data_IF_008102809302
#
_entry.id   IF_008102809302
#
_cell.length_a   1.000
_cell.length_b   1.000
_cell.length_c   1.000
_cell.angle_alpha   90.00
_cell.angle_beta   90.00
_cell.angle_gamma   90.00
#
_symmetry.space_group_name_H-M   'P 1'
#
loop_
_entity.id
_entity.type
_entity.pdbx_description
1 polymer ?
#
# COMPACT_ATOMS: atom_id res chain seq x y z
N UNK A 1 -9.45 -28.31 -12.61
CA UNK A 1 -10.23 -27.72 -11.51
C UNK A 1 -10.03 -26.50 -11.12
N UNK A 2 -9.90 -25.15 -11.41
CA UNK A 2 -9.72 -24.20 -10.73
C UNK A 2 -10.05 -23.53 -9.61
N UNK A 3 -9.34 -23.56 -8.28
CA UNK A 3 -10.11 -23.19 -6.87
C UNK A 3 -9.97 -22.02 -7.13
N UNK A 4 -11.69 -21.41 -7.38
CA UNK A 4 -12.17 -19.72 -6.92
C UNK A 4 -12.12 -19.69 -5.66
N UNK A 5 -11.37 -18.90 -4.98
CA UNK A 5 -11.65 -18.36 -3.73
C UNK A 5 -11.94 -16.87 -3.43
N UNK A 6 -13.32 -16.68 -2.42
CA UNK A 6 -13.68 -15.80 -2.30
C UNK A 6 -12.35 -15.34 -1.53
N UNK A 7 -12.28 -13.14 -2.65
CA UNK A 7 -11.30 -12.57 -1.55
C UNK A 7 -12.19 -11.58 -1.16
N UNK A 8 -13.08 -11.37 0.21
CA UNK A 8 -13.63 -10.19 0.86
C UNK A 8 -12.44 -9.37 1.07
N UNK A 9 -12.58 -8.13 0.14
CA UNK A 9 -11.89 -7.00 0.83
C UNK A 9 -12.71 -6.02 1.68
N UNK A 10 -11.95 -5.51 2.68
CA UNK A 10 -12.77 -4.65 3.89
C UNK A 10 -13.29 -3.60 2.85
N UNK A 11 -14.96 -3.45 2.43
CA UNK A 11 -15.70 -2.62 2.18
C UNK A 11 -16.27 -2.14 3.33
N UNK A 12 -15.80 -0.77 3.52
CA UNK A 12 -16.25 0.28 4.31
C UNK A 12 -17.52 1.21 4.29
N UNK A 13 -18.22 0.90 2.85
CA UNK A 13 -19.31 1.95 2.32
C UNK A 13 -18.84 2.25 0.99
N UNK A 14 -19.69 3.44 0.89
CA UNK A 14 -19.48 4.09 -0.02
C UNK A 14 -18.18 5.28 -0.72
N UNK A 15 -17.69 5.34 -1.92
CA UNK A 15 -16.78 5.67 -2.13
C UNK A 15 -16.24 7.09 -1.68
N UNK A 16 -15.55 7.85 -0.95
CA UNK A 16 -15.32 8.71 -0.16
C UNK A 16 -14.05 9.57 -1.03
N UNK A 17 -14.10 10.65 -1.73
CA UNK A 17 -13.11 11.29 -2.23
C UNK A 17 -12.14 11.65 -0.89
N UNK A 18 -10.76 11.16 -1.45
CA UNK A 18 -9.51 11.74 -0.10
C UNK A 18 -8.85 12.65 -1.27
N UNK A 19 -9.16 14.09 -0.82
CA UNK A 19 -7.96 15.25 -1.34
C UNK A 19 -7.06 15.16 -1.13
N UNK A 20 -5.72 14.89 -1.81
CA UNK A 20 -4.63 14.65 -1.93
C UNK A 20 -4.10 16.31 -1.52
N UNK A 21 -3.03 16.12 -0.48
CA UNK A 21 -2.71 17.75 0.52
C UNK A 21 -1.19 17.76 -0.54
N UNK A 22 -0.61 18.78 -0.19
CA UNK A 22 0.57 19.59 -1.17
C UNK A 22 2.02 18.57 -0.23
N UNK A 23 1.45 17.74 0.68
CA UNK A 23 2.17 16.67 1.37
C UNK A 23 1.71 15.55 0.85
N UNK A 24 2.59 14.29 -0.09
CA UNK A 24 2.18 13.34 0.34
C UNK A 24 2.63 12.80 1.79
N UNK A 25 1.60 11.49 1.70
CA UNK A 25 1.09 10.80 3.11
C UNK A 25 1.75 9.49 2.87
N UNK A 26 2.51 8.74 2.95
CA UNK A 26 2.58 7.01 3.02
C UNK A 26 2.10 6.26 3.84
N UNK A 27 1.42 5.31 4.48
CA UNK A 27 1.40 4.62 5.29
C UNK A 27 1.91 2.80 5.32
N UNK A 28 2.56 2.19 5.99
CA UNK A 28 2.60 1.17 5.94
C UNK A 28 2.13 0.74 7.24
N UNK A 29 1.53 -1.12 6.90
CA UNK A 29 0.72 -1.38 8.52
C UNK A 29 1.62 -2.93 7.86
N UNK A 30 1.64 -2.89 9.67
CA UNK A 30 2.23 -4.36 10.17
C UNK A 30 4.27 -3.95 10.88
N UNK A 31 4.13 -4.81 11.34
CA UNK A 31 5.92 -4.57 11.88
C UNK A 31 6.65 -4.95 10.78
N UNK A 32 7.91 -3.28 11.08
CA UNK A 32 9.14 -2.92 9.74
C UNK A 32 10.28 -4.50 10.64
N UNK A 33 10.19 -5.13 9.84
CA UNK A 33 11.04 -6.22 10.32
C UNK A 33 11.10 -7.21 8.57
N UNK A 34 12.78 -7.06 8.34
CA UNK A 34 12.93 -7.95 7.16
C UNK A 34 12.44 -9.06 6.19
N UNK A 35 11.80 -9.59 7.42
CA UNK A 35 11.24 -10.99 7.28
C UNK A 35 9.32 -10.82 6.51
N UNK A 36 8.92 -9.60 6.96
CA UNK A 36 7.70 -9.24 6.72
C UNK A 36 7.85 -8.13 6.01
N UNK A 37 8.14 -7.29 5.81
CA UNK A 37 8.22 -6.02 5.27
C UNK A 37 9.73 -5.75 5.09
N UNK A 38 9.70 -5.43 3.45
CA UNK A 38 11.53 -4.95 3.23
C UNK A 38 11.38 -3.56 3.88
N UNK A 39 12.07 -3.37 5.04
CA UNK A 39 12.37 -2.34 5.45
C UNK A 39 13.61 -1.03 4.97
N UNK A 40 14.38 -2.61 4.37
CA UNK A 40 15.79 -1.81 4.04
C UNK A 40 14.94 -0.66 2.41
N UNK A 41 14.55 -1.64 2.11
CA UNK A 41 13.91 -1.00 0.73
C UNK A 41 13.32 0.41 0.73
N UNK A 42 12.69 0.14 2.26
CA UNK A 42 12.09 1.71 2.86
C UNK A 42 13.41 2.72 2.94
N UNK A 43 14.12 2.18 3.60
CA UNK A 43 15.07 3.14 4.54
C UNK A 43 15.95 3.52 2.94
N UNK A 44 16.01 2.92 2.22
CA UNK A 44 17.21 3.30 1.38
C UNK A 44 16.80 4.18 0.54
N UNK A 45 15.54 3.93 0.10
CA UNK A 45 14.31 4.94 -1.20
C UNK A 45 14.20 6.43 -0.36
N UNK A 46 13.56 6.25 1.25
CA UNK A 46 13.44 7.43 2.05
C UNK A 46 15.31 8.29 1.85
N UNK A 47 16.38 7.65 1.91
CA UNK A 47 17.61 8.12 1.80
C UNK A 47 17.80 8.50 -0.04
N UNK A 48 17.03 8.22 -0.50
CA UNK A 48 17.40 8.67 -2.22
C UNK A 48 16.56 9.85 -1.90
N UNK A 49 15.47 9.73 -1.86
CA UNK A 49 14.41 11.14 -1.94
C UNK A 49 14.89 12.56 -1.27
N UNK A 50 15.45 11.71 -0.04
CA UNK A 50 16.42 12.79 0.71
C UNK A 50 17.52 13.47 0.03
N UNK A 51 18.34 13.00 -0.68
CA UNK A 51 19.80 13.01 -1.44
C UNK A 51 19.20 14.02 -2.62
N UNK A 52 17.85 13.64 -3.23
CA UNK A 52 17.63 14.31 -4.21
C UNK A 52 16.43 15.69 -3.96
N UNK A 53 16.47 16.04 -2.76
CA UNK A 53 15.75 17.09 -2.16
C UNK A 53 14.45 17.37 -1.87
N UNK A 54 13.72 15.83 -2.05
CA UNK A 54 12.36 15.83 -1.69
C UNK A 54 12.59 16.07 0.04
N UNK A 55 11.30 17.00 0.07
CA UNK A 55 10.88 17.22 1.81
C UNK A 55 9.21 17.24 2.15
N UNK A 56 8.65 17.06 0.28
CA UNK A 56 7.15 17.61 0.89
C UNK A 56 6.51 15.63 1.09
N UNK A 57 6.75 14.81 2.19
CA UNK A 57 6.52 13.61 2.03
C UNK A 57 6.50 13.10 3.96
N UNK A 58 5.25 12.16 4.32
CA UNK A 58 5.72 11.91 5.41
C UNK A 58 5.26 10.40 4.91
N UNK A 59 5.98 9.41 6.15
CA UNK A 59 5.55 7.94 6.13
C UNK A 59 5.28 7.93 7.91
N UNK A 60 4.00 7.24 8.02
CA UNK A 60 3.42 6.72 8.64
C UNK A 60 3.69 5.17 9.08
N UNK A 61 3.94 4.79 9.91
CA UNK A 61 4.62 3.09 10.18
C UNK A 61 3.75 2.98 11.92
N UNK A 62 2.77 1.93 11.17
CA UNK A 62 1.60 1.30 12.03
C UNK A 62 1.70 -0.16 12.30
N UNK A 63 2.35 -0.26 13.61
CA UNK A 63 2.81 -1.95 13.89
C UNK A 63 3.93 -1.66 15.14
N UNK A 64 4.48 -2.79 15.20
CA UNK A 64 5.51 -2.96 16.04
C UNK A 64 7.07 -2.38 15.38
N UNK A 65 7.78 -1.80 15.69
CA UNK A 65 8.71 -0.76 14.93
C UNK A 65 9.94 -0.59 16.12
N UNK A 66 10.81 -0.21 15.55
CA UNK A 66 11.99 0.09 16.51
C UNK A 66 12.89 1.31 15.80
N UNK A 67 12.46 2.78 16.31
CA UNK A 67 13.18 4.16 16.34
C UNK A 67 14.69 3.98 15.20
N UNK A 68 15.42 2.92 16.36
CA UNK A 68 16.83 2.83 15.99
C UNK A 68 17.59 2.37 15.00
N UNK A 69 16.11 1.71 14.04
CA UNK A 69 16.48 1.43 12.77
C UNK A 69 16.81 1.99 11.64
N UNK A 70 15.82 3.44 11.71
CA UNK A 70 16.11 4.51 11.16
C UNK A 70 16.82 5.53 11.27
N UNK A 71 18.04 5.81 10.37
CA UNK A 71 18.98 6.67 9.74
C UNK A 71 18.88 7.99 11.01
N UNK A 72 19.25 8.90 11.85
CA UNK A 72 18.65 10.08 12.43
C UNK A 72 18.18 11.30 11.74
N UNK A 73 19.32 11.18 10.26
CA UNK A 73 18.55 12.72 9.70
C UNK A 73 17.23 11.96 8.82
N UNK A 74 16.68 10.93 8.57
CA UNK A 74 15.47 10.58 7.75
C UNK A 74 14.62 10.34 8.61
N UNK A 75 15.01 10.30 10.19
CA UNK A 75 13.42 10.56 11.17
C UNK A 75 12.39 11.31 11.22
N UNK A 76 12.52 12.69 10.66
CA UNK A 76 12.33 13.80 10.62
C UNK A 76 10.83 13.12 9.35
N UNK A 77 11.28 12.40 8.52
CA UNK A 77 10.20 12.09 7.22
C UNK A 77 9.14 10.67 8.30
N UNK A 78 9.33 10.14 9.10
CA UNK A 78 8.78 8.86 9.65
C UNK A 78 8.04 9.52 11.27
N UNK A 79 6.59 9.13 11.01
CA UNK A 79 5.65 9.26 12.74
C UNK A 79 5.22 7.42 12.85
N UNK A 80 6.22 7.02 13.56
CA UNK A 80 5.94 5.79 13.91
C UNK A 80 5.01 5.59 15.39
N UNK A 81 3.55 5.18 15.09
CA UNK A 81 3.08 4.97 15.73
C UNK A 81 2.27 3.71 16.79
N UNK A 82 3.32 3.09 16.53
CA UNK A 82 3.71 1.26 17.07
C UNK A 82 1.61 0.21 16.70
N UNK A 83 1.66 -0.30 17.54
CA UNK A 83 0.56 -1.11 17.78
C UNK A 83 -0.58 0.08 17.74
N UNK A 84 -1.86 -0.02 17.09
CA UNK A 84 -3.04 0.25 17.29
C UNK A 84 -4.40 -0.16 17.34
N UNK A 85 -5.28 -0.20 17.95
CA UNK A 85 -6.52 -0.85 17.49
C UNK A 85 -7.09 -0.36 16.23
N UNK A 86 -8.20 -1.22 15.69
CA UNK A 86 -8.53 -0.97 14.24
C UNK A 86 -9.47 0.25 13.97
N UNK A 87 -9.65 1.23 15.10
CA UNK A 87 -10.56 2.43 14.81
C UNK A 87 -9.52 3.42 14.43
N UNK A 88 -8.43 3.51 15.19
CA UNK A 88 -7.65 4.06 14.78
C UNK A 88 -6.47 4.10 13.75
N UNK A 89 -6.49 2.56 13.47
CA UNK A 89 -5.43 1.77 12.42
C UNK A 89 -6.27 2.64 10.90
N UNK A 90 -8.12 2.82 11.30
CA UNK A 90 -8.77 3.19 10.39
C UNK A 90 -8.62 4.69 9.56
N UNK A 91 -8.64 5.45 10.85
CA UNK A 91 -8.28 6.74 10.91
C UNK A 91 -7.35 6.79 10.17
N UNK A 92 -6.33 6.64 10.12
CA UNK A 92 -4.88 6.54 9.98
C UNK A 92 -4.35 5.66 8.57
N UNK A 93 -5.61 5.06 8.31
CA UNK A 93 -5.41 4.62 6.95
C UNK A 93 -6.16 5.31 5.59
N UNK A 94 -7.48 5.83 6.54
CA UNK A 94 -7.90 7.07 6.13
C UNK A 94 -6.96 8.31 5.77
N UNK A 95 -6.54 8.74 6.60
CA UNK A 95 -5.59 9.99 6.13
C UNK A 95 -4.87 10.05 5.40
N UNK A 96 -4.36 8.87 4.96
CA UNK A 96 -2.84 8.44 4.22
C UNK A 96 -3.43 8.61 2.33
N UNK A 97 -2.66 9.11 1.69
CA UNK A 97 -2.65 8.87 0.29
C UNK A 97 -2.62 8.17 -0.43
N UNK A 98 -1.05 7.29 0.14
CA UNK A 98 -0.90 5.99 -0.48
C UNK A 98 -0.93 4.58 0.72
N UNK A 99 -0.57 3.78 0.19
CA UNK A 99 -0.49 2.23 1.41
C UNK A 99 1.00 1.62 0.89
N UNK A 100 1.60 1.47 1.34
CA UNK A 100 3.48 0.62 1.03
C UNK A 100 3.25 -0.97 1.51
N UNK A 101 2.68 -1.81 0.80
CA UNK A 101 2.92 -3.02 1.29
C UNK A 101 4.40 -3.61 1.26
N UNK A 102 4.74 -2.95 0.91
CA UNK A 102 6.41 -3.20 1.42
C UNK A 102 7.18 -4.51 0.69
N UNK A 103 6.80 -5.70 -0.21
CA UNK A 103 6.97 -6.87 -0.66
C UNK A 103 7.70 -6.87 -1.84
N UNK A 104 8.99 -7.43 -1.38
CA UNK A 104 9.77 -8.24 -2.18
C UNK A 104 10.19 -9.35 -2.97
N UNK A 105 9.78 -9.46 -4.29
CA UNK A 105 9.69 -10.95 -4.90
C UNK A 105 10.83 -12.00 -4.80
N UNK A 106 11.82 -10.83 -4.42
CA UNK A 106 13.19 -12.45 -3.89
C UNK A 106 12.80 -12.66 -2.71
N UNK A 107 12.26 -11.97 -1.96
CA UNK A 107 11.99 -12.41 -0.27
C UNK A 107 10.76 -14.06 -0.59
N UNK A 108 11.78 -14.80 -0.14
CA UNK A 108 10.89 -16.45 -0.61
C UNK A 108 9.62 -16.64 0.80
N UNK A 109 9.62 -15.41 1.97
CA UNK A 109 8.56 -15.72 2.79
C UNK A 109 6.86 -14.64 1.82
N UNK A 110 7.64 -13.85 0.73
CA UNK A 110 6.90 -12.97 0.20
C UNK A 110 6.08 -13.57 -1.17
N UNK A 111 6.42 -14.51 -1.46
CA UNK A 111 6.44 -15.25 -2.70
C UNK A 111 4.76 -15.82 -3.16
N UNK A 112 4.07 -16.11 -1.42
CA UNK A 112 3.37 -16.83 -1.62
C UNK A 112 2.11 -15.72 -2.07
N UNK A 113 2.43 -14.25 -1.75
CA UNK A 113 1.49 -13.39 -2.22
C UNK A 113 1.32 -13.06 -3.63
N UNK A 114 2.19 -13.39 -4.14
CA UNK A 114 1.92 -13.66 -5.87
C UNK A 114 1.27 -15.13 -6.59
N UNK A 115 0.80 -15.74 -5.40
CA UNK A 115 0.18 -16.95 -6.18
C UNK A 115 -1.22 -17.22 -5.38
N UNK A 116 -1.15 -17.33 -4.02
CA UNK A 116 -2.38 -17.92 -2.82
C UNK A 116 -2.87 -16.81 -1.64
N UNK A 117 -1.96 -16.14 -1.47
CA UNK A 117 -1.70 -15.37 -0.23
C UNK A 117 -2.29 -14.28 -0.46
N UNK A 118 -3.16 -13.48 0.10
CA UNK A 118 -3.82 -12.11 0.21
C UNK A 118 -2.99 -11.16 1.90
N UNK A 119 -2.63 -10.19 1.43
CA UNK A 119 -2.10 -9.03 2.30
C UNK A 119 -3.24 -8.47 3.23
N UNK A 120 -2.88 -8.34 4.48
CA UNK A 120 -4.29 -7.25 5.12
C UNK A 120 -3.86 -5.82 4.89
N UNK A 121 -2.55 -5.49 4.01
CA UNK A 121 -2.42 -4.23 3.04
C UNK A 121 -3.15 -3.63 2.30
N UNK A 122 -3.16 -5.02 1.36
CA UNK A 122 -4.15 -4.90 -0.04
C UNK A 122 -6.22 -4.93 0.54
N UNK A 123 -6.14 -5.86 1.44
CA UNK A 123 -7.38 -5.29 2.31
C UNK A 123 -8.27 -4.18 2.31
N UNK A 124 -6.88 -3.47 2.94
CA UNK A 124 -7.12 -2.17 3.75
C UNK A 124 -7.26 -1.19 2.35
N UNK A 125 -6.09 -1.13 1.64
CA UNK A 125 -6.03 -0.41 0.34
C UNK A 125 -7.56 -0.25 -0.07
N UNK A 126 -8.21 -1.77 -0.76
CA UNK A 126 -9.29 -2.07 -1.53
C UNK A 126 -10.45 -1.13 -0.53
N UNK A 127 -10.39 -1.29 1.12
CA UNK A 127 -11.43 -0.80 1.91
C UNK A 127 -11.35 -0.04 1.94
N UNK A 128 -10.79 1.51 1.75
CA UNK A 128 -10.46 2.46 1.90
C UNK A 128 -10.02 3.29 1.03
N UNK A 129 -10.52 2.44 -0.42
CA UNK A 129 -10.11 3.01 -1.76
C UNK A 129 -8.23 3.94 -1.93
N UNK A 130 -7.61 3.17 -1.42
CA UNK A 130 -6.55 3.95 -1.02
C UNK A 130 -5.59 3.17 -2.18
N UNK A 131 -4.76 3.73 -3.14
CA UNK A 131 -3.90 3.14 -4.36
C UNK A 131 -2.70 3.20 -3.62
N UNK A 132 -1.95 1.66 -4.06
CA UNK A 132 -0.30 1.25 -3.38
C UNK A 132 0.62 1.83 -3.83
N UNK A 133 1.37 1.56 -3.89
CA UNK A 133 2.68 1.83 -4.68
C UNK A 133 3.26 -0.01 -4.26
N UNK A 134 3.47 -0.87 -5.62
CA UNK A 134 3.94 -2.30 -5.49
C UNK A 134 4.96 -2.60 -6.35
N UNK A 135 5.79 -3.45 -6.78
CA UNK A 135 6.31 -4.20 -7.11
C UNK A 135 5.48 -4.55 -8.07
N UNK A 136 5.65 -4.93 -9.67
CA UNK A 136 4.94 -5.43 -10.43
C UNK A 136 4.17 -6.47 -10.25
N UNK A 137 5.09 -7.70 -10.06
CA UNK A 137 4.48 -9.03 -10.03
C UNK A 137 3.71 -9.24 -8.64
N UNK A 138 3.61 -8.61 -7.92
CA UNK A 138 2.44 -8.86 -6.68
C UNK A 138 1.01 -8.13 -7.55
N UNK A 139 0.92 -7.42 -8.41
CA UNK A 139 -0.10 -6.30 -9.32
C UNK A 139 -1.53 -7.74 -9.57
N UNK A 140 -0.81 -8.63 -10.23
CA UNK A 140 -2.17 -9.07 -11.25
C UNK A 140 -2.67 -9.42 -10.43
N UNK A 141 -2.67 -10.53 -9.02
CA UNK A 141 -3.30 -11.53 -8.55
C UNK A 141 -4.35 -10.64 -7.70
N UNK A 142 -3.88 -9.81 -7.49
CA UNK A 142 -4.60 -8.54 -6.42
C UNK A 142 -5.57 -7.89 -7.56
N UNK A 143 -5.64 -7.92 -8.48
CA UNK A 143 -6.52 -7.02 -9.43
C UNK A 143 -6.16 -5.75 -9.95
N UNK A 144 -4.60 -5.34 -9.62
CA UNK A 144 -4.24 -3.76 -9.64
C UNK A 144 -3.19 -4.03 -10.75
N UNK A 145 -3.11 -2.41 -11.32
CA UNK A 145 -2.57 -1.93 -12.53
C UNK A 145 -2.10 -0.83 -12.38
N UNK A 146 -1.39 -0.24 -13.65
CA UNK A 146 -1.06 1.60 -13.87
C UNK A 146 -2.36 2.60 -13.60
N UNK A 147 -3.60 1.86 -13.88
CA UNK A 147 -4.89 2.39 -13.55
C UNK A 147 -5.29 2.95 -12.41
N UNK A 148 -4.93 1.85 -10.84
CA UNK A 148 -5.69 1.93 -9.92
C UNK A 148 -4.77 1.99 -8.78
N UNK A 149 -3.25 1.83 -9.56
CA UNK A 149 -1.70 1.44 -8.35
C UNK A 149 -0.61 2.21 -9.41
N UNK A 150 0.34 2.91 -8.60
CA UNK A 150 2.21 3.40 -8.60
C UNK A 150 2.84 1.62 -9.06
N UNK A 151 2.85 1.50 -9.87
CA UNK A 151 3.69 0.38 -10.43
C UNK A 151 5.08 0.45 -10.19
N UNK A 152 6.15 -0.29 -9.95
CA UNK A 152 7.56 -0.56 -10.08
C UNK A 152 7.89 -2.16 -10.54
N UNK A 153 9.17 -2.06 -11.35
CA UNK A 153 9.75 -3.27 -11.40
C UNK A 153 11.30 -2.89 -11.06
N UNK A 154 11.44 -4.30 -9.80
CA UNK A 154 12.74 -4.41 -9.47
C UNK A 154 13.29 -3.59 -7.71
N UNK A 155 13.20 -4.11 -6.80
CA UNK A 155 13.63 -2.85 -5.64
C UNK A 155 14.38 -1.71 -5.84
N UNK A 156 15.87 -1.36 -6.80
CA UNK A 156 16.23 -0.38 -7.03
C UNK A 156 14.86 0.82 -7.54
N UNK A 157 14.06 0.57 -8.06
CA UNK A 157 13.26 1.76 -8.72
C UNK A 157 11.82 2.09 -7.92
N UNK A 158 11.90 1.62 -6.41
CA UNK A 158 10.78 1.83 -5.88
C UNK A 158 10.70 3.17 -5.24
N UNK A 159 12.07 3.84 -5.01
CA UNK A 159 12.36 5.68 -4.63
C UNK A 159 11.74 6.34 -5.99
N UNK A 160 11.54 5.69 -7.25
CA UNK A 160 10.97 6.59 -8.21
C UNK A 160 10.03 6.31 -8.57
N UNK A 161 9.05 5.36 -7.99
CA UNK A 161 7.92 5.35 -7.81
C UNK A 161 7.25 5.74 -6.85
N UNK A 162 7.88 6.37 -5.62
CA UNK A 162 7.41 7.44 -4.19
C UNK A 162 8.11 8.74 -4.79
N UNK A 163 8.57 8.92 -5.87
CA UNK A 163 8.81 10.21 -6.54
C UNK A 163 7.95 10.58 -7.57
N UNK A 164 7.39 9.39 -7.81
CA UNK A 164 5.90 9.66 -8.79
C UNK A 164 4.40 10.15 -8.17
N UNK A 165 4.54 9.33 -6.81
CA UNK A 165 3.57 9.46 -5.97
C UNK A 165 3.37 11.13 -5.17
N UNK A 166 4.74 11.69 -5.22
CA UNK A 166 4.77 12.88 -4.43
C UNK A 166 4.62 13.97 -5.25
N UNK A 167 4.61 13.70 -6.73
CA UNK A 167 4.73 14.63 -7.62
C UNK A 167 3.17 14.82 -8.20
N UNK A 168 2.52 13.49 -8.18
CA UNK A 168 0.63 13.28 -8.86
C UNK A 168 0.17 14.38 -8.57
N UNK A 169 -0.77 15.37 -9.58
CA UNK A 169 -1.73 16.17 -9.17
C UNK A 169 -2.62 15.56 -8.68
N UNK A 170 -3.36 16.57 -8.03
CA UNK A 170 -5.06 16.30 -7.36
C UNK A 170 -6.01 14.97 -8.31
N UNK A 171 -6.23 15.82 -9.16
CA UNK A 171 -6.81 14.66 -10.04
C UNK A 171 -6.39 14.05 -10.73
N UNK A 172 -4.94 13.56 -11.06
CA UNK A 172 -4.65 12.34 -11.28
C UNK A 172 -4.57 11.37 -9.99
N UNK A 173 -4.10 11.95 -8.85
CA UNK A 173 -4.39 10.95 -8.01
C UNK A 173 -5.92 10.71 -7.60
N UNK A 174 -6.89 11.44 -7.96
CA UNK A 174 -8.82 11.47 -7.76
C UNK A 174 -8.69 10.24 -8.59
N UNK A 175 -8.12 10.19 -9.78
CA UNK A 175 -8.48 8.86 -10.79
C UNK A 175 -8.03 7.51 -10.34
N UNK A 176 -6.59 7.74 -10.06
CA UNK A 176 -6.26 6.13 -9.47
C UNK A 176 -7.48 5.83 -8.51
N UNK A 177 -7.41 6.87 -6.96
CA UNK A 177 -8.58 5.92 -6.03
C UNK A 177 -9.93 6.12 -6.70
N UNK A 178 -10.44 6.31 -7.90
CA UNK A 178 -11.69 6.14 -8.08
C UNK A 178 -11.44 4.45 -8.69
N UNK A 179 -10.46 4.61 -9.46
CA UNK A 179 -10.41 3.21 -10.35
C UNK A 179 -9.83 2.48 -9.16
N UNK A 180 -9.19 2.44 -7.73
CA UNK A 180 -9.30 1.48 -6.83
C UNK A 180 -10.95 0.88 -6.11
N UNK A 181 -11.85 2.48 -6.19
CA UNK A 181 -12.98 2.07 -5.80
C UNK A 181 -13.71 1.16 -6.67
N UNK A 182 -13.66 1.55 -7.77
CA UNK A 182 -14.07 0.35 -9.03
C UNK A 182 -13.68 -1.35 -8.73
N UNK A 183 -12.03 -1.10 -8.62
CA UNK A 183 -11.75 -2.45 -8.65
C UNK A 183 -12.09 -3.48 -7.17
N UNK A 184 -12.76 -2.77 -6.37
CA UNK A 184 -12.79 -3.32 -5.24
C UNK A 184 -14.10 -3.92 -5.01
N UNK A 185 -14.88 -2.78 -5.83
CA UNK A 185 -16.47 -2.82 -6.33
C UNK A 185 -16.55 -4.45 -7.57
N UNK A 186 -15.70 -4.38 -8.25
CA UNK A 186 -15.44 -5.70 -9.18
C UNK A 186 -15.09 -7.24 -8.41
N UNK A 187 -14.16 -6.88 -7.20
CA UNK A 187 -14.04 -7.65 -6.40
C UNK A 187 -14.56 -8.66 -5.51
N UNK A 188 -15.70 -7.32 -5.05
CA UNK A 188 -16.44 -7.73 -3.89
C UNK A 188 -18.08 -8.86 -4.51
N UNK A 189 -18.21 -8.05 -6.05
CA UNK A 189 -19.15 -8.91 -6.91
C UNK A 189 -18.76 -9.94 -7.14
N UNK A 190 -17.75 -10.13 -7.96
CA UNK A 190 -17.34 -11.71 -8.04
C UNK A 190 -16.79 -12.73 -6.54
N UNK A 191 -16.33 -12.03 -5.76
CA UNK A 191 -16.40 -13.09 -4.45
C UNK A 191 -17.80 -13.56 -3.88
N UNK A 192 -18.85 -12.96 -4.42
CA UNK A 192 -20.54 -13.20 -4.29
C UNK A 192 -20.57 -14.21 -4.78
N UNK A 193 -20.70 -13.97 -6.47
CA UNK A 193 -20.74 -14.95 -7.21
C UNK A 193 -20.15 -16.47 -6.92
N UNK A 194 -18.95 -15.94 -6.45
CA UNK A 194 -17.69 -17.77 -6.15
C UNK A 194 -18.62 -18.02 -5.00
N UNK A 195 -18.72 -17.31 -4.04
CA UNK A 195 -19.22 -17.92 -2.97
C UNK A 195 -20.93 -18.71 -2.88
N UNK A 196 -21.57 -17.90 -3.83
CA UNK A 196 -22.97 -18.64 -4.32
C UNK A 196 -22.68 -20.09 -5.28
N UNK A 197 -21.07 -20.16 -6.07
CA UNK A 197 -20.97 -21.09 -6.51
C UNK A 197 -20.69 -22.67 -5.63
N UNK A 198 -20.30 -22.59 -4.97
CA UNK A 198 -19.76 -23.27 -3.76
C UNK A 198 -20.65 -23.50 -2.95
N UNK A 199 -21.71 -22.98 -2.62
CA UNK A 199 -23.23 -23.26 -1.52
C UNK A 199 -24.44 -24.21 -2.67
#
# INVERSE_FOLDING_TARGET
NSITTPVNPHYFGEFEEHQKGTKAVFATVGAIRNKRRNSELLISSVESLHQKGFRNFTIIVIGKNNASTIPRHLQQYFILLGRLGFEELYKQVQSCDFLLPLLDPENQAHRRYITTGTSGTFQLALGFHKPVILERSFAQINKLNDSNSILYEGNSNFHMAMERAIAITPDSYYLLQKAVAETAKLIYIESLQNLKNIL
#
